data_IF_391384809411
#
_entry.id   IF_391384809411
#
_cell.length_a   1.000
_cell.length_b   1.000
_cell.length_c   1.000
_cell.angle_alpha   90.00
_cell.angle_beta   90.00
_cell.angle_gamma   90.00
#
_symmetry.space_group_name_H-M   'P 1'
#
loop_
_entity.id
_entity.type
_entity.pdbx_description
1 polymer ?
#
# COMPACT_ATOMS: atom_id res chain seq x y z
N UNK A 1 27.87 9.03 -11.76
CA UNK A 1 26.95 8.80 -10.67
C UNK A 1 27.73 9.12 -9.33
N UNK A 2 29.30 9.06 -9.10
CA UNK A 2 30.29 9.53 -7.97
C UNK A 2 29.76 11.27 -6.89
N UNK A 3 29.73 11.87 -8.67
CA UNK A 3 29.16 13.24 -8.46
C UNK A 3 27.99 13.42 -7.70
N UNK A 4 27.52 12.93 -8.49
CA UNK A 4 25.77 13.23 -8.10
C UNK A 4 25.37 12.55 -6.43
N UNK A 5 26.38 11.55 -6.19
CA UNK A 5 26.48 10.96 -4.73
C UNK A 5 26.98 11.87 -3.52
N UNK A 6 27.97 12.61 -4.17
CA UNK A 6 28.69 13.79 -3.36
C UNK A 6 27.95 14.78 -3.06
N UNK A 7 26.69 15.11 -3.99
CA UNK A 7 25.96 16.23 -3.74
C UNK A 7 24.84 15.94 -3.00
N UNK A 8 24.27 14.64 -2.95
CA UNK A 8 23.25 14.41 -2.46
C UNK A 8 23.21 13.73 -0.54
N UNK A 9 24.88 13.47 -0.34
CA UNK A 9 25.16 13.35 0.87
C UNK A 9 26.03 14.21 1.25
N UNK A 10 26.51 15.33 0.94
CA UNK A 10 26.94 16.62 1.24
C UNK A 10 26.18 17.22 2.19
N UNK A 11 26.89 18.17 3.38
CA UNK A 11 25.76 18.42 4.53
C UNK A 11 26.19 19.85 4.69
N UNK A 12 26.25 20.02 3.17
CA UNK A 12 26.75 21.99 2.87
C UNK A 12 25.71 22.39 1.54
N UNK A 13 25.09 21.04 0.89
CA UNK A 13 24.38 21.49 -0.28
C UNK A 13 22.97 22.09 0.08
N UNK A 14 22.33 23.14 -0.76
CA UNK A 14 20.76 23.83 -1.06
C UNK A 14 20.06 22.24 -0.76
N UNK A 15 19.09 22.27 0.18
CA UNK A 15 18.05 20.97 0.25
C UNK A 15 17.18 21.12 -1.20
N UNK A 16 16.63 22.20 -1.60
CA UNK A 16 16.37 22.09 -3.12
C UNK A 16 17.05 21.98 -3.99
N UNK A 17 18.45 21.78 -4.11
CA UNK A 17 19.68 21.34 -5.37
C UNK A 17 19.57 19.40 -4.92
N UNK A 18 19.69 18.69 -3.88
CA UNK A 18 19.60 17.66 -3.63
C UNK A 18 18.44 17.18 -3.81
N UNK A 19 16.89 17.70 -3.65
CA UNK A 19 15.88 17.44 -4.14
C UNK A 19 15.34 17.19 -5.53
N UNK A 20 15.71 18.39 -6.23
CA UNK A 20 15.94 18.38 -7.51
C UNK A 20 17.38 17.38 -8.14
N UNK A 21 17.83 17.05 -7.99
CA UNK A 21 18.89 15.33 -8.05
C UNK A 21 18.12 15.03 -8.06
N UNK A 22 18.03 14.00 -7.16
CA UNK A 22 16.90 13.09 -6.65
C UNK A 22 15.97 13.04 -7.36
N UNK A 23 14.95 13.59 -7.66
CA UNK A 23 13.77 14.00 -8.77
C UNK A 23 14.29 13.53 -10.29
N UNK A 24 15.63 14.39 -10.78
CA UNK A 24 16.24 14.61 -12.11
C UNK A 24 16.83 12.75 -11.90
N UNK A 25 16.68 12.41 -10.95
CA UNK A 25 17.80 10.91 -11.31
C UNK A 25 16.12 9.80 -12.19
N UNK A 26 14.96 10.01 -10.87
CA UNK A 26 13.58 9.41 -11.20
C UNK A 26 13.25 10.02 -12.54
N UNK A 27 13.33 11.02 -13.27
CA UNK A 27 12.83 11.19 -14.76
C UNK A 27 14.00 10.46 -15.26
N UNK A 28 15.37 10.54 -15.18
CA UNK A 28 15.75 9.88 -16.35
C UNK A 28 15.39 8.55 -16.31
N UNK A 29 15.39 7.91 -15.18
CA UNK A 29 15.22 6.49 -15.17
C UNK A 29 13.71 6.10 -16.07
N UNK A 30 13.01 6.88 -15.91
CA UNK A 30 11.52 6.67 -16.64
C UNK A 30 12.07 7.03 -17.65
N UNK A 31 12.74 7.93 -18.15
CA UNK A 31 13.11 8.41 -19.62
C UNK A 31 13.84 7.27 -19.93
N UNK A 32 14.98 6.33 -19.38
CA UNK A 32 16.01 5.58 -20.26
C UNK A 32 15.71 4.43 -20.01
N UNK A 33 15.10 3.43 -19.13
CA UNK A 33 14.86 2.56 -19.27
C UNK A 33 14.06 1.73 -20.02
N UNK A 34 13.22 2.35 -20.88
CA UNK A 34 12.38 1.19 -22.01
C UNK A 34 12.98 1.22 -22.73
N UNK A 35 14.61 2.41 -23.11
CA UNK A 35 14.62 2.67 -24.33
C UNK A 35 16.72 1.59 -24.32
N UNK A 36 16.89 1.83 -22.89
CA UNK A 36 18.53 1.44 -23.16
C UNK A 36 18.98 0.59 -21.65
N UNK A 37 18.58 -0.83 -21.97
CA UNK A 37 18.90 -1.95 -20.83
C UNK A 37 19.73 -2.34 -20.36
N UNK A 38 21.02 -1.89 -21.30
CA UNK A 38 22.26 -2.13 -20.81
C UNK A 38 22.62 -0.92 -19.69
N UNK A 39 22.36 0.41 -19.81
CA UNK A 39 22.02 1.22 -18.82
C UNK A 39 21.48 1.19 -17.33
N UNK A 40 20.80 -0.17 -17.30
CA UNK A 40 19.46 -0.23 -16.19
C UNK A 40 20.01 -0.48 -15.14
N UNK A 41 21.20 -1.21 -14.47
CA UNK A 41 21.55 -1.29 -13.75
C UNK A 41 22.31 0.12 -13.15
N UNK A 42 23.22 0.47 -13.61
CA UNK A 42 23.66 1.56 -13.39
C UNK A 42 22.78 2.95 -12.72
N UNK A 43 21.78 2.74 -13.47
CA UNK A 43 20.27 3.68 -13.41
C UNK A 43 19.71 3.22 -11.99
N UNK A 44 19.65 2.08 -11.90
CA UNK A 44 19.10 1.80 -10.53
C UNK A 44 19.66 1.70 -9.65
N UNK A 45 21.09 1.72 -9.58
CA UNK A 45 21.80 2.05 -8.25
C UNK A 45 21.95 3.39 -8.21
N UNK A 46 21.46 4.50 -8.78
CA UNK A 46 20.91 5.93 -8.62
C UNK A 46 20.24 6.04 -8.02
N UNK A 47 18.92 5.00 -8.02
CA UNK A 47 17.84 5.43 -7.28
C UNK A 47 17.75 5.14 -5.59
N UNK A 48 19.22 4.77 -5.56
CA UNK A 48 19.28 4.27 -3.80
C UNK A 48 19.97 5.37 -3.61
N UNK A 49 20.43 6.42 -4.27
CA UNK A 49 20.48 7.75 -3.27
C UNK A 49 19.05 8.48 -2.92
N UNK A 50 18.08 8.02 -3.13
CA UNK A 50 16.67 8.80 -2.92
C UNK A 50 16.81 8.17 -1.07
N UNK A 51 16.94 6.96 -0.33
CA UNK A 51 17.27 6.68 0.33
C UNK A 51 18.50 7.27 1.19
N UNK A 52 18.85 7.71 0.74
CA UNK A 52 20.20 8.22 1.54
C UNK A 52 19.96 10.12 1.26
N UNK A 53 18.32 10.25 1.40
CA UNK A 53 18.20 11.71 1.81
C UNK A 53 18.51 12.25 2.81
N UNK A 54 18.86 13.72 3.43
CA UNK A 54 18.72 13.60 4.90
C UNK A 54 17.30 14.22 4.72
N UNK A 55 16.74 13.39 6.36
CA UNK A 55 15.44 13.43 6.70
C UNK A 55 14.52 14.86 6.27
N UNK A 56 15.56 16.01 6.89
CA UNK A 56 14.83 17.55 6.50
C UNK A 56 14.00 17.62 4.98
N UNK A 57 15.51 17.58 3.88
CA UNK A 57 15.37 17.20 2.65
C UNK A 57 14.17 16.58 2.32
N UNK A 58 13.92 15.49 2.56
CA UNK A 58 13.28 14.20 2.65
C UNK A 58 11.58 14.59 2.70
N UNK A 59 11.58 15.50 3.89
CA UNK A 59 10.51 15.79 4.20
C UNK A 59 9.29 17.01 3.28
N UNK A 60 10.34 17.63 3.43
CA UNK A 60 10.41 19.23 2.70
C UNK A 60 9.79 19.03 1.14
N UNK A 61 10.65 17.85 0.81
CA UNK A 61 9.82 17.36 -0.58
C UNK A 61 9.57 15.67 -0.88
N UNK A 62 8.50 15.71 0.12
CA UNK A 62 8.01 14.21 -0.05
C UNK A 62 7.17 14.19 -0.70
N UNK A 63 6.08 15.06 -1.32
CA UNK A 63 5.25 15.25 -2.27
C UNK A 63 5.85 15.04 -3.81
N UNK A 64 6.47 16.31 -4.16
CA UNK A 64 7.52 15.67 -4.99
C UNK A 64 8.27 14.31 -5.73
N UNK A 65 8.90 13.90 -4.41
CA UNK A 65 9.76 12.97 -4.96
C UNK A 65 8.34 11.70 -4.94
N UNK A 66 7.46 11.50 -4.12
CA UNK A 66 6.47 10.79 -4.15
C UNK A 66 5.91 10.61 -5.93
N UNK A 67 5.44 11.80 -6.06
CA UNK A 67 4.55 12.29 -7.54
C UNK A 67 5.61 11.17 -8.33
N UNK A 68 6.89 11.70 -8.58
CA UNK A 68 7.95 11.01 -9.67
C UNK A 68 8.33 9.50 -8.97
N UNK A 69 8.22 8.93 -7.86
CA UNK A 69 8.70 7.36 -7.54
C UNK A 69 7.55 6.89 -8.30
N UNK A 70 5.94 7.31 -8.00
CA UNK A 70 4.75 7.24 -8.79
C UNK A 70 5.09 6.84 -9.90
N UNK A 71 5.40 8.08 -10.86
CA UNK A 71 5.48 8.18 -12.54
C UNK A 71 6.68 7.09 -12.85
N UNK A 72 7.54 6.91 -12.55
CA UNK A 72 8.59 6.03 -12.43
C UNK A 72 8.27 4.58 -12.46
N UNK A 73 7.35 4.47 -11.71
CA UNK A 73 6.76 2.96 -11.14
C UNK A 73 6.06 2.34 -12.34
N UNK A 74 4.83 3.73 -12.74
CA UNK A 74 4.07 3.10 -13.70
C UNK A 74 4.83 3.24 -14.94
N UNK A 75 5.43 3.98 -15.35
CA UNK A 75 5.62 4.23 -17.19
C UNK A 75 7.10 2.92 -16.81
N UNK A 76 8.40 2.89 -16.20
CA UNK A 76 9.05 2.14 -16.52
C UNK A 76 9.09 0.81 -15.90
N UNK A 77 8.41 0.79 -15.10
CA UNK A 77 8.00 -1.03 -14.75
C UNK A 77 8.37 -2.25 -15.15
N UNK A 78 8.27 -2.62 -16.60
CA UNK A 78 8.14 -3.12 -17.17
C UNK A 78 9.83 -3.88 -17.41
N UNK A 79 10.25 -2.71 -17.45
CA UNK A 79 12.21 -2.68 -17.83
C UNK A 79 12.81 -2.65 -16.55
N UNK A 80 12.19 -2.36 -15.34
CA UNK A 80 13.26 -2.94 -13.85
C UNK A 80 12.79 -4.43 -13.45
N UNK A 81 14.00 -5.36 -14.04
CA UNK A 81 13.92 -6.78 -13.68
C UNK A 81 14.38 -6.87 -12.33
N UNK A 82 15.38 -5.95 -11.43
CA UNK A 82 15.89 -6.09 -10.42
C UNK A 82 14.76 -5.74 -8.69
N UNK A 83 14.72 -7.10 -8.65
CA UNK A 83 13.89 -7.11 -7.75
C UNK A 83 14.15 -5.98 -6.09
N UNK A 84 15.03 -5.83 -6.42
CA UNK A 84 16.13 -4.84 -4.65
C UNK A 84 15.67 -3.55 -5.05
N UNK A 85 15.16 -3.07 -6.11
CA UNK A 85 15.47 -1.75 -7.04
C UNK A 85 13.87 -1.21 -6.23
N UNK A 86 12.88 -2.26 -6.63
CA UNK A 86 11.69 -1.77 -6.44
C UNK A 86 11.32 -1.87 -4.69
N UNK A 87 11.87 -2.51 -4.28
CA UNK A 87 11.63 -3.43 -2.70
C UNK A 87 11.78 -1.87 -1.97
N UNK A 88 13.39 -1.00 -2.16
CA UNK A 88 14.07 -0.31 -1.56
C UNK A 88 13.22 1.16 -1.96
N UNK A 89 12.90 1.17 -3.34
CA UNK A 89 12.52 2.72 -3.42
C UNK A 89 10.74 2.77 -2.76
N UNK A 90 10.18 1.90 -3.10
CA UNK A 90 8.66 1.88 -2.50
C UNK A 90 9.04 1.67 -0.62
N UNK A 91 9.99 0.71 0.07
CA UNK A 91 10.00 0.64 1.12
C UNK A 91 9.90 2.19 1.97
N UNK A 92 10.85 2.86 0.62
CA UNK A 92 11.64 4.40 1.31
C UNK A 92 10.44 5.46 1.42
N UNK A 93 9.66 5.11 0.53
CA UNK A 93 8.43 6.04 -0.16
C UNK A 93 7.03 5.74 1.54
N UNK A 94 7.18 4.43 1.52
CA UNK A 94 5.74 4.18 2.27
C UNK A 94 6.61 4.24 3.82
N UNK A 95 7.67 3.70 4.26
CA UNK A 95 8.10 3.75 6.02
C UNK A 95 8.91 5.11 6.24
N UNK A 96 9.59 5.28 5.24
CA UNK A 96 10.59 6.65 5.78
C UNK A 96 10.22 8.39 5.18
N UNK A 97 9.49 8.10 4.57
CA UNK A 97 9.17 9.27 3.89
C UNK A 97 7.99 9.82 3.51
N UNK A 98 7.26 9.05 4.35
CA UNK A 98 5.50 8.75 4.39
C UNK A 98 5.22 10.50 4.90
N UNK A 99 4.56 11.50 4.71
CA UNK A 99 4.18 12.73 4.73
C UNK A 99 2.60 13.32 4.58
N UNK A 100 1.36 13.61 5.23
CA UNK A 100 0.47 14.27 4.90
C UNK A 100 0.40 14.40 3.52
N UNK A 101 1.47 14.71 2.85
CA UNK A 101 1.43 15.52 1.46
C UNK A 101 1.84 15.11 0.72
N UNK A 102 2.11 13.29 0.58
CA UNK A 102 2.65 12.52 -0.21
C UNK A 102 1.56 11.27 -0.06
N UNK A 103 0.56 11.02 1.32
CA UNK A 103 -0.07 9.65 2.01
C UNK A 103 -0.91 9.08 0.43
N UNK A 104 -1.47 9.97 0.02
CA UNK A 104 -2.29 9.54 -1.25
C UNK A 104 -1.35 8.94 -2.52
N UNK A 105 -0.48 9.31 -2.86
CA UNK A 105 0.86 9.34 -3.68
C UNK A 105 1.62 7.74 -3.19
N UNK A 106 1.56 7.43 -2.34
CA UNK A 106 2.11 6.65 -1.50
C UNK A 106 0.82 5.47 -1.50
N UNK A 107 -0.15 5.45 -0.97
CA UNK A 107 -1.61 4.66 -1.30
C UNK A 107 -1.57 4.46 -2.70
N UNK A 108 -1.53 5.52 -3.77
CA UNK A 108 -1.25 4.95 -5.21
C UNK A 108 -0.28 4.17 -5.36
N UNK A 109 0.71 4.29 -5.36
CA UNK A 109 2.11 3.32 -5.39
C UNK A 109 2.11 2.04 -5.21
N UNK A 110 1.76 1.92 -3.69
CA UNK A 110 1.68 0.53 -2.80
C UNK A 110 0.54 -0.08 -3.95
N UNK A 111 -0.94 -0.13 -3.96
CA UNK A 111 -2.14 -0.49 -5.23
C UNK A 111 -1.11 -1.14 -6.20
N UNK A 112 -0.18 -0.17 -7.11
CA UNK A 112 0.33 -0.63 -8.30
C UNK A 112 1.23 -1.48 -7.81
N UNK A 113 1.86 -1.38 -7.24
CA UNK A 113 2.89 -2.57 -6.62
C UNK A 113 2.09 -4.17 -6.49
N UNK A 114 1.28 -3.57 -5.49
CA UNK A 114 0.43 -4.92 -5.71
C UNK A 114 -0.14 -5.68 -6.48
N UNK A 115 -0.77 -4.98 -7.36
CA UNK A 115 -1.67 -5.21 -8.64
C UNK A 115 -0.31 -6.36 -9.54
N UNK A 116 0.39 -4.98 -9.80
CA UNK A 116 1.75 -5.77 -10.16
C UNK A 116 2.49 -6.97 -9.73
N UNK A 117 2.97 -6.97 -8.31
CA UNK A 117 3.40 -8.05 -7.38
C UNK A 117 2.72 -9.53 -7.55
N UNK A 118 1.43 -8.92 -7.29
CA UNK A 118 0.76 -10.17 -8.01
C UNK A 118 0.41 -11.10 -9.15
N UNK A 119 0.77 -10.53 -10.19
CA UNK A 119 1.08 -10.56 -11.76
C UNK A 119 2.44 -11.08 -12.10
N UNK A 120 3.57 -10.91 -11.61
CA UNK A 120 5.00 -10.48 -12.33
C UNK A 120 5.74 -11.14 -11.55
N UNK A 121 5.86 -10.71 -10.36
CA UNK A 121 6.98 -10.78 -8.74
C UNK A 121 6.45 -11.68 -7.88
N UNK A 122 5.97 -12.62 -7.80
CA UNK A 122 5.74 -13.40 -6.37
C UNK A 122 6.47 -13.21 -5.33
N UNK A 123 7.74 -13.25 -5.52
CA UNK A 123 8.60 -13.14 -4.68
C UNK A 123 8.42 -12.27 -3.79
N UNK A 124 8.25 -10.88 -4.00
CA UNK A 124 7.59 -9.90 -3.91
C UNK A 124 6.52 -8.98 -2.82
N UNK A 125 5.39 -10.23 -3.13
CA UNK A 125 4.66 -10.47 -2.67
C UNK A 125 3.79 -10.00 -1.18
N UNK A 126 4.57 -11.06 -0.13
CA UNK A 126 4.28 -10.46 1.48
C UNK A 126 4.90 -9.65 1.54
N UNK A 127 6.62 -8.65 1.10
CA UNK A 127 6.39 -7.60 1.29
C UNK A 127 5.49 -6.09 1.37
N UNK A 128 5.13 -6.29 -0.07
CA UNK A 128 4.29 -5.11 -0.77
C UNK A 128 2.89 -5.29 -0.02
N UNK A 129 2.60 -6.43 0.01
CA UNK A 129 1.12 -6.58 0.98
C UNK A 129 1.29 -6.37 2.25
N UNK A 130 2.47 -6.58 2.75
CA UNK A 130 2.46 -5.53 4.03
C UNK A 130 2.69 -4.15 4.00
N UNK A 131 2.74 -3.29 2.65
CA UNK A 131 2.49 -1.85 2.96
C UNK A 131 1.42 -1.12 2.90
N UNK A 132 0.32 -1.97 2.87
CA UNK A 132 -1.08 -1.58 2.98
C UNK A 132 -1.33 -1.66 4.50
N UNK A 133 -0.63 -2.72 5.60
CA UNK A 133 -0.81 -2.43 6.42
C UNK A 133 -0.02 -1.17 6.95
N UNK A 134 0.90 -0.56 6.83
CA UNK A 134 1.72 0.20 7.27
C UNK A 134 0.98 1.38 6.59
N UNK A 135 0.66 1.77 6.05
CA UNK A 135 0.08 2.84 5.46
C UNK A 135 -1.26 3.04 6.33
N UNK A 136 -1.98 2.15 6.87
CA UNK A 136 -3.31 2.19 7.77
C UNK A 136 -2.53 2.60 9.23
N UNK A 137 -1.49 2.02 9.69
CA UNK A 137 -0.71 2.51 10.60
C UNK A 137 -0.22 3.73 11.13
N UNK A 138 0.54 4.11 10.06
CA UNK A 138 0.74 5.47 9.59
C UNK A 138 0.05 6.08 9.99
N UNK A 139 -1.92 6.21 9.04
CA UNK A 139 -2.89 7.30 9.32
C UNK A 139 -2.85 6.97 10.84
N UNK A 140 -3.08 5.74 11.50
CA UNK A 140 -3.25 5.77 13.40
C UNK A 140 -2.37 6.91 14.12
N UNK A 141 -0.66 6.47 13.44
CA UNK A 141 0.74 7.40 14.12
C UNK A 141 0.41 8.36 14.08
N UNK A 142 0.30 9.21 12.40
CA UNK A 142 -0.03 10.49 12.55
C UNK A 142 -1.52 11.06 13.39
N UNK A 143 -2.35 10.40 13.12
CA UNK A 143 -3.38 11.19 14.09
C UNK A 143 -3.13 10.89 15.63
N UNK A 144 -2.71 9.83 15.98
CA UNK A 144 -1.89 9.87 17.46
C UNK A 144 -1.27 11.37 18.06
N UNK A 145 -0.11 11.92 16.65
CA UNK A 145 0.41 12.81 17.51
C UNK A 145 0.32 14.04 17.16
N UNK A 146 -0.94 14.15 16.63
CA UNK A 146 -1.82 15.60 16.40
C UNK A 146 -2.19 16.06 18.12
N UNK A 147 -2.25 14.79 19.11
CA UNK A 147 -3.55 14.79 20.03
C UNK A 147 -2.41 15.65 20.90
N UNK A 148 -1.94 16.43 21.70
CA UNK A 148 -1.50 17.33 22.63
C UNK A 148 -0.76 18.05 21.82
N UNK A 149 -0.50 18.33 20.25
CA UNK A 149 0.56 19.41 19.92
C UNK A 149 0.01 20.60 19.53
N UNK A 150 -0.91 21.07 20.59
CA UNK A 150 -1.04 22.43 20.89
C UNK A 150 -1.54 23.55 19.61
N UNK A 151 -2.55 22.74 19.16
CA UNK A 151 -2.97 23.39 17.73
C UNK A 151 -4.40 23.84 18.02
N UNK A 152 -4.02 25.28 17.20
CA UNK A 152 -5.42 25.98 17.05
C UNK A 152 -7.01 25.25 16.75
N UNK A 153 -8.00 26.05 17.28
CA UNK A 153 -9.13 25.36 16.46
C UNK A 153 -9.71 24.77 15.31
N UNK A 154 -8.93 25.81 14.60
CA UNK A 154 -9.00 25.88 13.22
C UNK A 154 -7.94 24.72 12.29
N UNK A 155 -6.37 24.61 13.30
CA UNK A 155 -5.86 23.59 12.67
C UNK A 155 -6.50 22.20 12.58
N UNK A 156 -6.88 22.19 14.10
CA UNK A 156 -7.77 20.67 14.08
C UNK A 156 -8.72 20.26 13.54
N UNK A 157 -9.43 21.94 12.89
CA UNK A 157 -10.86 21.00 12.52
C UNK A 157 -10.16 20.66 10.71
N UNK A 158 -8.98 21.69 10.30
CA UNK A 158 -8.56 21.23 9.23
C UNK A 158 -7.61 20.22 8.92
N UNK A 159 -7.05 19.15 10.18
CA UNK A 159 -6.29 18.13 10.65
C UNK A 159 -7.78 17.19 10.36
N UNK A 160 -8.27 17.27 10.97
CA UNK A 160 -9.55 16.18 11.14
C UNK A 160 -10.40 16.08 9.59
N UNK A 161 -10.60 17.02 8.59
CA UNK A 161 -10.74 17.02 7.66
C UNK A 161 -10.20 16.08 6.54
N UNK A 162 -8.99 16.57 6.47
CA UNK A 162 -7.88 15.86 5.80
C UNK A 162 -7.28 14.42 6.57
N UNK A 163 -7.55 14.10 8.21
CA UNK A 163 -7.88 12.71 8.35
C UNK A 163 -8.66 12.05 7.73
N UNK A 164 -10.14 12.22 7.71
CA UNK A 164 -11.30 11.74 7.32
C UNK A 164 -11.05 11.40 5.39
N UNK A 165 -10.21 12.10 5.30
CA UNK A 165 -10.34 11.85 3.56
C UNK A 165 -9.58 10.91 3.14
N UNK A 166 -8.28 10.97 3.68
CA UNK A 166 -6.97 9.96 3.55
C UNK A 166 -7.56 8.92 4.44
N UNK A 167 -8.74 8.47 5.19
CA UNK A 167 -8.67 7.59 5.94
C UNK A 167 -10.30 6.82 4.57
N UNK A 168 -10.95 8.00 3.66
CA UNK A 168 -11.68 7.16 2.87
C UNK A 168 -11.13 6.66 1.89
N UNK A 169 -10.16 7.48 1.47
CA UNK A 169 -9.19 6.92 0.35
C UNK A 169 -9.32 5.93 0.45
N UNK A 170 -8.31 5.56 1.84
CA UNK A 170 -7.46 4.23 2.00
C UNK A 170 -8.74 3.10 2.27
N UNK A 171 -9.88 3.12 2.41
CA UNK A 171 -10.76 2.52 3.02
C UNK A 171 -11.34 2.11 1.28
N UNK A 172 -12.08 3.11 0.15
CA UNK A 172 -11.88 2.75 -1.03
C UNK A 172 -11.07 1.91 -1.46
N UNK A 173 -9.61 2.41 -1.65
CA UNK A 173 -8.78 1.64 -2.16
C UNK A 173 -8.73 0.28 -1.72
N UNK A 174 -8.45 -0.18 -0.58
CA UNK A 174 -8.53 -1.22 0.16
C UNK A 174 -9.92 -2.35 -0.33
N UNK A 175 -10.81 -1.59 -0.40
CA UNK A 175 -12.21 -2.29 -0.33
C UNK A 175 -11.84 -2.63 -2.10
N UNK A 176 -11.58 -1.97 -3.05
CA UNK A 176 -11.23 -2.17 -4.57
C UNK A 176 -10.68 -3.50 -4.56
N UNK A 177 -9.33 -3.75 -3.87
CA UNK A 177 -8.30 -4.70 -3.61
C UNK A 177 -9.13 -6.10 -3.01
N UNK A 178 -9.85 -5.62 -1.81
CA UNK A 178 -10.77 -7.06 -1.81
C UNK A 178 -11.36 -7.63 -2.73
N UNK A 179 -12.07 -7.33 -3.90
CA UNK A 179 -12.24 -8.01 -4.56
C UNK A 179 -11.39 -8.88 -5.73
N UNK A 180 -10.01 -8.50 -5.81
CA UNK A 180 -8.82 -8.99 -6.85
C UNK A 180 -8.83 -10.09 -6.71
N UNK A 181 -8.90 -10.75 -7.53
CA UNK A 181 -8.84 -12.42 -8.16
C UNK A 181 -7.71 -12.58 -7.86
N UNK A 182 -6.40 -12.41 -6.79
CA UNK A 182 -5.55 -13.32 -6.02
C UNK A 182 -5.91 -13.32 -4.98
N UNK A 183 -6.06 -14.75 -4.39
CA UNK A 183 -6.32 -14.58 -2.76
C UNK A 183 -5.74 -13.84 -1.72
N UNK A 184 -4.23 -14.01 -1.97
CA UNK A 184 -3.51 -13.10 -1.07
C UNK A 184 -3.68 -12.06 -0.87
N UNK A 185 -3.58 -10.89 -2.05
CA UNK A 185 -4.57 -9.99 -2.18
C UNK A 185 -5.43 -9.49 -1.65
N UNK A 186 -6.27 -10.02 -1.98
CA UNK A 186 -7.78 -9.98 -1.02
C UNK A 186 -7.60 -10.26 0.30
N UNK A 187 -6.70 -11.47 1.15
CA UNK A 187 -6.87 -11.14 2.32
C UNK A 187 -6.31 -10.73 2.78
N UNK A 188 -4.62 -9.77 2.39
CA UNK A 188 -4.56 -8.77 3.01
C UNK A 188 -5.28 -7.36 2.88
N UNK A 189 -5.66 -7.50 1.81
CA UNK A 189 -6.63 -5.81 1.77
C UNK A 189 -7.75 -6.19 2.82
N UNK A 190 -8.42 -7.34 3.01
CA UNK A 190 -9.23 -7.51 3.90
C UNK A 190 -9.21 -7.22 5.19
N UNK A 191 -8.18 -7.85 5.67
CA UNK A 191 -7.30 -7.65 7.23
C UNK A 191 -6.67 -5.85 7.28
N UNK A 192 -6.77 -5.01 6.17
CA UNK A 192 -6.34 -4.05 6.39
C UNK A 192 -7.54 -3.26 6.45
N UNK A 193 -8.83 -3.47 5.76
CA UNK A 193 -9.89 -2.81 5.52
C UNK A 193 -10.17 -3.02 6.67
N UNK A 194 -10.53 -4.10 7.57
CA UNK A 194 -10.85 -3.80 8.96
C UNK A 194 -9.93 -3.55 10.04
N UNK A 195 -9.32 -3.57 9.83
CA UNK A 195 -8.32 -2.95 10.48
C UNK A 195 -8.61 -1.07 10.40
N UNK A 196 -8.64 -0.96 9.51
CA UNK A 196 -8.95 0.44 9.28
C UNK A 196 -10.37 0.89 9.38
N UNK A 197 -11.10 -0.20 9.46
CA UNK A 197 -12.41 0.17 9.51
C UNK A 197 -12.74 0.26 11.55
N UNK A 198 -12.03 -0.29 12.52
CA UNK A 198 -12.05 -0.11 13.69
C UNK A 198 -11.41 0.84 13.93
N UNK A 199 -10.32 1.25 13.48
CA UNK A 199 -9.53 2.30 13.81
C UNK A 199 -10.15 3.94 13.55
N UNK A 200 -11.69 3.97 13.05
CA UNK A 200 -11.56 5.19 12.04
C UNK A 200 -11.98 6.23 13.71
N UNK A 201 -12.77 5.38 14.71
CA UNK A 201 -13.69 6.39 15.55
C UNK A 201 -11.79 6.47 16.74
N UNK A 202 -11.17 5.85 16.73
CA UNK A 202 -10.11 6.13 17.41
C UNK A 202 -8.80 7.36 16.47
N UNK A 203 -8.84 7.10 15.58
CA UNK A 203 -8.51 8.63 14.46
C UNK A 203 -9.37 9.94 14.42
N UNK A 204 -10.75 9.64 15.38
CA UNK A 204 -11.12 11.00 15.08
C UNK A 204 -11.73 11.30 13.65
N UNK A 205 -11.87 10.21 12.55
CA UNK A 205 -12.66 10.96 11.55
C UNK A 205 -13.68 10.82 11.52
N UNK A 206 -14.69 12.11 10.97
CA UNK A 206 -15.92 12.61 11.01
C UNK A 206 -16.86 11.77 10.60
N UNK A 207 -17.75 11.67 11.22
CA UNK A 207 -18.94 10.80 11.58
C UNK A 207 -19.61 10.39 10.04
N UNK A 208 -20.01 11.65 9.09
CA UNK A 208 -20.30 11.37 7.77
C UNK A 208 -19.09 10.58 7.24
N UNK A 209 -17.79 10.91 7.26
CA UNK A 209 -17.14 9.76 6.66
C UNK A 209 -17.30 8.53 7.10
N UNK A 210 -17.28 8.01 8.33
CA UNK A 210 -17.40 6.78 8.82
C UNK A 210 -18.17 6.01 8.18
N UNK A 211 -20.11 7.15 8.31
CA UNK A 211 -20.70 5.98 7.70
C UNK A 211 -20.68 6.12 6.07
N UNK A 212 -20.26 7.13 5.34
CA UNK A 212 -20.41 6.71 3.93
C UNK A 212 -19.15 4.90 3.95
N UNK A 213 -17.44 5.60 4.51
CA UNK A 213 -16.91 4.55 4.06
C UNK A 213 -17.49 2.92 4.67
N UNK A 214 -18.20 3.01 5.79
CA UNK A 214 -19.12 1.90 6.27
C UNK A 214 -20.01 1.12 5.29
N UNK A 215 -21.14 2.20 4.91
CA UNK A 215 -22.31 1.80 4.38
C UNK A 215 -21.64 1.53 2.66
N UNK A 216 -21.41 2.21 1.88
CA UNK A 216 -20.64 1.79 0.69
C UNK A 216 -19.85 1.28 0.35
N UNK A 217 -18.44 0.92 1.63
CA UNK A 217 -17.61 0.19 1.20
C UNK A 217 -17.41 -1.22 1.91
N UNK A 218 -17.53 -0.95 3.30
CA UNK A 218 -17.17 -1.89 4.34
C UNK A 218 -18.16 -3.31 4.63
N UNK A 219 -19.26 -2.52 4.43
CA UNK A 219 -20.72 -3.23 4.88
C UNK A 219 -21.05 -4.58 3.66
N UNK A 220 -21.05 -3.84 2.39
CA UNK A 220 -20.46 -5.01 0.56
C UNK A 220 -19.55 -5.99 1.48
N UNK A 221 -18.03 -5.45 1.16
CA UNK A 221 -17.60 -7.00 1.40
C UNK A 221 -17.88 -7.33 2.88
N UNK A 222 -18.23 -7.60 3.38
CA UNK A 222 -18.75 -8.41 4.55
C UNK A 222 -19.77 -9.08 4.29
N UNK A 223 -20.98 -8.70 3.71
CA UNK A 223 -22.22 -9.35 3.42
C UNK A 223 -21.23 -10.27 1.60
N UNK A 224 -20.41 -10.01 1.18
CA UNK A 224 -20.25 -11.01 0.05
C UNK A 224 -19.22 -12.07 0.66
N UNK A 225 -18.23 -12.44 1.55
CA UNK A 225 -17.42 -12.63 2.59
C UNK A 225 -18.63 -13.94 3.06
N UNK A 226 -19.61 -13.26 3.57
CA UNK A 226 -20.86 -14.11 4.63
C UNK A 226 -21.67 -15.32 3.45
N UNK A 227 -21.89 -14.57 2.30
CA UNK A 227 -22.70 -15.46 1.29
C UNK A 227 -21.43 -16.61 0.59
N UNK A 228 -20.00 -15.90 0.10
CA UNK A 228 -19.24 -16.84 0.16
C UNK A 228 -18.75 -17.85 1.48
N UNK A 229 -18.92 -17.97 2.23
CA UNK A 229 -18.96 -18.93 3.84
C UNK A 229 -20.08 -19.53 4.01
N UNK A 230 -21.07 -19.25 3.56
CA UNK A 230 -22.67 -20.33 3.09
C UNK A 230 -22.31 -20.73 2.64
N UNK A 231 -21.91 -20.73 0.95
CA UNK A 231 -21.69 -21.55 0.05
C UNK A 231 -20.73 -22.53 0.06
N UNK A 232 -19.78 -22.05 0.78
CA UNK A 232 -18.46 -22.86 1.21
C UNK A 232 -18.95 -24.33 1.85
N UNK A 233 -19.72 -23.22 3.25
CA UNK A 233 -20.32 -24.90 3.84
C UNK A 233 -21.05 -25.72 3.50
N UNK A 234 -22.35 -25.45 2.72
CA UNK A 234 -23.06 -25.78 1.78
C UNK A 234 -22.80 -26.88 0.96
N UNK A 235 -20.97 -26.64 0.33
CA UNK A 235 -20.61 -27.90 -0.24
C UNK A 235 -19.61 -28.75 0.32
N UNK A 236 -19.48 -28.34 1.70
CA UNK A 236 -18.92 -28.89 2.37
C UNK A 236 -19.42 -29.86 2.88
N UNK A 237 -20.65 -29.93 3.27
CA UNK A 237 -21.60 -30.63 3.88
C UNK A 237 -21.70 -31.34 2.90
N UNK A 238 -22.24 -31.36 1.27
CA UNK A 238 -22.54 -32.34 0.26
C UNK A 238 -21.73 -32.97 0.11
N UNK A 239 -20.46 -32.51 0.45
CA UNK A 239 -18.63 -33.77 -0.09
C UNK A 239 -18.77 -34.60 1.44
N UNK A 240 -19.43 -34.20 2.42
CA UNK A 240 -19.32 -35.14 3.52
C UNK A 240 -20.01 -35.86 3.45
N UNK A 241 -21.68 -35.47 3.09
CA UNK A 241 -22.31 -36.82 2.75
C UNK A 241 -22.32 -38.07 1.73
N UNK A 242 -21.24 -37.30 0.75
CA UNK A 242 -20.91 -38.18 -0.13
C UNK A 242 -19.43 -39.16 0.16
N UNK A 243 -18.88 -38.59 0.94
CA UNK A 243 -17.56 -39.66 1.47
C UNK A 243 -17.74 -40.61 2.47
N UNK A 244 -18.79 -40.51 2.59
CA UNK A 244 -19.50 -41.39 4.25
C UNK A 244 -19.60 -42.88 3.23
N UNK A 245 -18.44 -44.21 3.51
CA UNK A 245 -18.85 -45.59 2.91
C UNK A 245 -20.48 -45.65 3.12
N UNK A 246 -21.21 -46.09 2.10
CA UNK A 246 -22.31 -46.54 2.27
C UNK A 246 -22.34 -47.82 3.23
N UNK A 247 -22.77 -47.85 4.67
CA UNK A 247 -23.04 -49.18 5.19
C UNK A 247 -24.32 -49.54 4.33
N UNK A 248 -24.31 -50.53 3.92
CA UNK A 248 -24.88 -51.58 3.27
C UNK A 248 -24.63 -53.07 3.73
N UNK A 249 -25.39 -53.83 4.30
CA UNK A 249 -25.17 -55.00 5.09
C UNK A 249 -26.03 -55.23 6.32
N UNK A 250 -27.64 -55.23 6.27
CA UNK A 250 -28.52 -56.17 5.99
C UNK A 250 -27.67 -57.82 6.57
N UNK A 251 -28.53 -58.21 7.71
CA UNK A 251 -28.53 -59.02 8.78
C UNK A 251 -29.89 -59.63 9.40
N UNK A 252 -31.10 -59.77 7.86
CA UNK A 252 -32.40 -60.07 9.03
C UNK A 252 -32.13 -61.90 9.00
N UNK A 253 -32.81 -62.59 10.38
CA UNK A 253 -33.35 -63.76 10.45
C UNK A 253 -31.84 -64.62 10.87
N UNK A 254 -32.27 -65.50 12.01
CA UNK A 254 -33.15 -66.58 12.33
C UNK A 254 -33.50 -66.81 13.51
N UNK A 255 -34.61 -67.53 14.30
CA UNK A 255 -34.74 -68.27 15.52
C UNK A 255 -35.88 -69.24 14.29
#
# INVERSE_FOLDING_TARGET
>A
MDHLAAIIRGKQVDGAVVAAAATGVLRLCQRLLPYKPDAAEPLLRGLQLVPGLAPEVAWDNAEAIAAEMLALVQAASPHIKAQWAWASALSWVVREALTPLNYVLAVEAAVWFVERAAAEHPAMKPEVLELLLVLAAWLEGWSASLAGAGLSPEQESTFTTAKSEFWLYLVETLSRLADHADKEVRSAATSALQRAALGAEALGVLPDAIERGLVERVLPQLEALGKKAAKAGSRGAMKERQDRPGNWGFGVGLG
#
